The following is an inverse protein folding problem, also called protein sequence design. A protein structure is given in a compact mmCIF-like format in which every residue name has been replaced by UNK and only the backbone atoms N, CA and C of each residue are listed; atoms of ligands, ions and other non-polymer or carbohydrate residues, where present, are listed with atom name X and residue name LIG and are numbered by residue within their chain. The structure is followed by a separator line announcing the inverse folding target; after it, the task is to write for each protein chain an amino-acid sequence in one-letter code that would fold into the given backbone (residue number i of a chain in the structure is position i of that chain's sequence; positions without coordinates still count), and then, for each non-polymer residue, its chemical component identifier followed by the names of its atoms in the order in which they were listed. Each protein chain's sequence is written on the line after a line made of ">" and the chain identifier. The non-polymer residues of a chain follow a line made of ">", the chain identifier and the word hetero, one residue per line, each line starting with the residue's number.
data_IF_187219879550
#
_entry.id   IF_187219879550
#
_cell.length_a   1.000
_cell.length_b   1.000
_cell.length_c   1.000
_cell.angle_alpha   90.00
_cell.angle_beta   90.00
_cell.angle_gamma   90.00
#
_symmetry.space_group_name_H-M   'P 1'
#
loop_
_entity.id
_entity.type
_entity.pdbx_description
1 polymer ?
#
# COMPACT_ATOMS: atom_id res chain seq x y z
N UNK A 1 -28.17 3.12 -4.86
CA UNK A 1 -26.88 3.59 -5.87
C UNK A 1 -26.16 4.03 -4.47
N UNK A 2 -24.64 2.99 -3.99
CA UNK A 2 -23.61 3.86 -3.30
C UNK A 2 -23.09 4.94 -4.30
N UNK A 3 -23.05 6.31 -3.65
CA UNK A 3 -22.40 7.36 -3.73
C UNK A 3 -20.81 6.69 -3.65
N UNK A 4 -19.74 7.17 -4.70
CA UNK A 4 -18.02 7.22 -4.43
C UNK A 4 -18.22 8.69 -4.22
N UNK A 5 -18.07 8.42 -2.69
CA UNK A 5 -17.30 9.16 -2.01
C UNK A 5 -16.04 9.53 -2.43
N UNK A 6 -15.31 10.73 -3.38
CA UNK A 6 -14.46 10.68 -3.82
C UNK A 6 -13.23 10.79 -2.49
N UNK A 7 -12.54 9.97 -2.75
CA UNK A 7 -11.55 9.91 -1.93
C UNK A 7 -10.81 11.22 -1.78
N UNK A 8 -10.59 11.27 -0.24
CA UNK A 8 -9.31 12.34 0.17
C UNK A 8 -8.23 11.74 -0.40
N UNK A 9 -7.64 13.02 -0.11
CA UNK A 9 -6.25 12.57 -0.70
C UNK A 9 -5.38 11.38 0.18
N UNK A 10 -6.12 10.83 1.27
CA UNK A 10 -5.59 10.20 1.89
C UNK A 10 -6.00 8.90 2.46
N UNK A 11 -7.22 8.70 1.66
CA UNK A 11 -7.87 8.20 1.88
C UNK A 11 -8.80 7.24 0.39
N UNK A 12 -8.53 5.59 0.44
CA UNK A 12 -9.52 4.94 -0.54
C UNK A 12 -10.17 3.57 -0.06
N UNK A 13 -11.74 4.08 -0.44
CA UNK A 13 -12.45 3.31 -0.14
C UNK A 13 -13.03 2.12 -1.34
N UNK A 14 -12.35 0.96 -1.44
CA UNK A 14 -13.56 0.61 -2.18
C UNK A 14 -14.14 -1.29 -1.84
N UNK A 15 -15.45 -1.06 -2.15
CA UNK A 15 -16.65 -1.94 -1.32
C UNK A 15 -16.45 -2.17 0.40
N UNK A 16 -15.25 -3.28 0.97
CA UNK A 16 -15.19 -3.93 2.14
C UNK A 16 -14.26 -3.40 2.62
N UNK A 17 -13.23 -2.92 1.63
CA UNK A 17 -11.66 -2.51 2.15
C UNK A 17 -11.36 -0.81 1.84
N UNK A 18 -10.59 -0.86 2.97
CA UNK A 18 -10.19 0.54 3.06
C UNK A 18 -8.42 0.79 3.17
N UNK A 19 -8.45 1.70 2.24
CA UNK A 19 -6.63 2.04 2.46
C UNK A 19 -6.48 3.94 2.88
N UNK A 20 -5.42 4.17 3.87
CA UNK A 20 -5.50 5.53 4.66
C UNK A 20 -3.99 5.29 4.37
N UNK A 21 -3.67 7.05 4.17
CA UNK A 21 -2.38 7.59 4.66
C UNK A 21 -2.39 8.00 5.97
N UNK A 22 -1.40 7.79 6.51
CA UNK A 22 -1.07 8.79 7.62
C UNK A 22 0.44 9.01 8.12
N UNK A 23 0.43 10.34 8.44
CA UNK A 23 2.02 10.45 8.87
C UNK A 23 1.74 10.82 10.95
N UNK A 24 2.30 9.53 11.47
CA UNK A 24 2.97 9.42 12.85
C UNK A 24 4.07 9.83 13.15
N UNK A 25 5.03 10.72 12.73
CA UNK A 25 6.19 11.33 12.91
C UNK A 25 7.41 10.24 11.98
N UNK A 26 6.64 9.43 10.92
CA UNK A 26 8.08 8.41 10.88
C UNK A 26 8.92 9.43 9.95
N UNK A 27 10.34 8.88 10.24
CA UNK A 27 11.38 9.43 9.01
C UNK A 27 12.02 7.91 8.44
N UNK A 28 13.11 7.56 7.94
CA UNK A 28 14.05 6.72 7.29
C UNK A 28 14.29 5.56 8.13
N UNK A 29 14.85 6.34 9.64
CA UNK A 29 15.47 5.50 10.77
C UNK A 29 14.67 5.87 11.92
N UNK A 30 13.33 5.74 11.73
CA UNK A 30 12.06 5.55 12.99
C UNK A 30 11.37 6.86 13.14
N UNK A 31 12.08 7.52 13.67
CA UNK A 31 11.43 8.90 13.84
C UNK A 31 11.88 10.08 13.21
N UNK A 32 11.05 10.99 12.34
CA UNK A 32 11.68 12.13 11.97
C UNK A 32 12.36 13.19 12.74
N UNK A 33 13.63 13.46 12.36
CA UNK A 33 14.54 14.54 12.53
C UNK A 33 14.53 15.63 11.52
N UNK A 34 13.96 16.64 11.93
CA UNK A 34 13.98 17.77 11.51
C UNK A 34 15.51 18.43 11.30
N UNK A 35 16.28 18.24 12.14
CA UNK A 35 17.39 18.68 12.03
C UNK A 35 18.60 17.87 11.39
N UNK A 36 17.93 16.76 10.66
CA UNK A 36 19.09 15.99 10.07
C UNK A 36 18.49 16.17 8.85
N UNK A 37 19.57 16.57 7.66
CA UNK A 37 18.64 17.34 6.53
C UNK A 37 18.43 16.28 5.45
N UNK A 38 18.94 15.01 5.93
CA UNK A 38 19.12 13.43 5.23
C UNK A 38 17.88 12.82 5.67
N UNK A 39 16.98 12.92 6.62
CA UNK A 39 15.79 12.89 6.90
C UNK A 39 14.30 12.97 6.72
N UNK A 40 13.50 12.27 6.30
CA UNK A 40 12.34 12.35 5.91
C UNK A 40 11.20 12.47 6.14
N UNK A 41 10.29 13.09 6.35
CA UNK A 41 9.15 12.92 6.96
C UNK A 41 8.48 11.58 6.01
N UNK A 42 7.54 10.41 6.45
CA UNK A 42 7.25 9.24 5.59
C UNK A 42 5.73 9.20 5.79
N UNK A 43 4.88 8.76 4.72
CA UNK A 43 3.73 8.27 5.16
C UNK A 43 3.63 6.38 5.81
N UNK A 44 2.97 6.42 6.38
CA UNK A 44 2.65 4.91 6.83
C UNK A 44 0.88 4.53 5.86
N UNK A 45 1.05 3.70 5.71
CA UNK A 45 -0.74 3.57 5.32
C UNK A 45 -1.03 2.39 6.19
N UNK A 46 -2.44 2.35 6.43
CA UNK A 46 -3.37 1.29 7.21
C UNK A 46 -4.04 0.44 6.16
N UNK A 47 -4.60 -0.80 5.92
CA UNK A 47 -5.38 -1.49 5.32
C UNK A 47 -6.56 -1.11 6.92
N UNK A 48 -8.13 -1.18 6.51
CA UNK A 48 -9.54 -1.60 7.41
C UNK A 48 -10.14 -2.32 6.73
N UNK A 49 -11.01 -2.90 7.28
CA UNK A 49 -12.10 -3.71 7.02
C UNK A 49 -13.60 -3.50 6.92
N UNK A 50 -14.31 -2.73 6.82
CA UNK A 50 -15.64 -2.72 7.06
C UNK A 50 -16.21 -3.98 7.76
N UNK A 51 -16.88 -3.80 9.03
CA UNK A 51 -17.26 -4.81 9.41
C UNK A 51 -18.83 -4.29 9.66
N UNK A 52 -19.87 -4.90 9.27
CA UNK A 52 -21.32 -4.41 8.93
C UNK A 52 -22.00 -5.02 10.32
N UNK A 53 -21.73 -5.67 11.55
CA UNK A 53 -22.17 -5.87 12.40
C UNK A 53 -21.97 -4.56 13.42
N UNK A 54 -21.24 -4.12 13.91
CA UNK A 54 -20.27 -3.06 14.30
C UNK A 54 -20.76 -1.80 13.67
N UNK A 55 -20.45 -1.81 12.55
CA UNK A 55 -21.30 -1.04 11.45
C UNK A 55 -20.02 0.09 11.78
N UNK A 56 -19.03 -0.35 11.63
CA UNK A 56 -17.24 0.47 12.00
C UNK A 56 -15.99 0.34 10.66
N UNK A 57 -15.01 0.56 11.01
CA UNK A 57 -13.45 -0.21 10.03
C UNK A 57 -12.96 -0.89 11.38
N UNK A 58 -12.32 -1.85 11.11
CA UNK A 58 -11.84 -2.55 11.61
C UNK A 58 -10.59 -2.28 10.73
N UNK A 59 -9.31 -2.20 12.00
CA UNK A 59 -8.08 -2.31 11.18
C UNK A 59 -7.72 -3.69 11.22
N UNK A 60 -7.22 -4.10 10.22
CA UNK A 60 -6.47 -5.57 9.72
C UNK A 60 -5.04 -5.64 10.33
N UNK A 61 -4.88 -6.88 11.37
CA UNK A 61 -4.10 -7.22 11.70
C UNK A 61 -3.10 -6.91 11.59
N UNK A 62 -1.84 -6.59 11.61
CA UNK A 62 -0.67 -6.38 11.32
C UNK A 62 -0.30 -5.82 9.86
N UNK A 63 -1.59 -5.20 9.76
CA UNK A 63 -1.21 -4.38 7.98
C UNK A 63 -1.13 -3.00 8.46
N UNK A 64 -0.14 -2.33 8.86
CA UNK A 64 0.40 -0.57 9.19
C UNK A 64 1.95 -0.99 8.92
N UNK A 65 2.45 -0.49 7.99
CA UNK A 65 3.90 -0.17 7.78
C UNK A 65 4.13 0.69 7.42
N UNK A 66 5.50 1.15 7.52
CA UNK A 66 6.35 2.48 7.92
C UNK A 66 6.66 2.55 6.16
N UNK A 67 6.48 3.44 5.26
CA UNK A 67 7.01 3.47 4.05
C UNK A 67 7.58 4.64 3.37
N UNK A 68 8.27 3.89 1.63
CA UNK A 68 9.26 5.35 1.29
C UNK A 68 8.45 6.49 0.82
N UNK A 69 7.15 6.36 1.30
CA UNK A 69 6.28 7.52 0.77
C UNK A 69 6.83 8.87 1.36
N UNK A 70 7.00 10.09 0.86
CA UNK A 70 7.17 10.81 1.59
C UNK A 70 6.28 11.85 2.02
N UNK A 71 5.70 12.77 3.16
CA UNK A 71 4.98 13.23 3.52
C UNK A 71 4.47 14.62 3.00
N UNK A 72 5.31 15.08 1.73
CA UNK A 72 5.63 16.14 1.25
C UNK A 72 4.95 16.03 0.16
N UNK A 73 4.94 14.36 -0.17
CA UNK A 73 3.84 14.04 -1.76
C UNK A 73 2.79 15.22 -1.51
N UNK A 74 2.44 15.13 -3.14
CA UNK A 74 1.37 15.99 -3.63
C UNK A 74 0.02 15.05 -3.74
N UNK A 75 -1.31 15.59 -3.62
CA UNK A 75 -2.06 14.99 -3.09
C UNK A 75 -2.47 14.09 -4.86
N UNK A 76 -1.84 14.67 -5.77
CA UNK A 76 -2.16 13.49 -7.19
C UNK A 76 -1.08 12.54 -6.74
N UNK A 77 -0.14 12.85 -6.23
CA UNK A 77 0.69 11.39 -5.76
C UNK A 77 0.19 10.15 -4.69
N UNK A 78 -0.29 11.17 -3.86
CA UNK A 78 -1.12 10.17 -2.52
C UNK A 78 -1.97 9.40 -3.45
N UNK A 79 -2.97 10.30 -4.19
CA UNK A 79 -4.05 9.42 -4.45
C UNK A 79 -3.46 8.30 -5.43
N UNK A 80 -3.03 8.12 -6.37
CA UNK A 80 -2.14 7.12 -7.08
C UNK A 80 -1.46 6.30 -6.26
N UNK A 81 -0.56 6.52 -5.40
CA UNK A 81 -0.14 5.76 -4.25
C UNK A 81 -1.19 4.66 -3.40
N UNK A 82 -2.04 5.58 -2.85
CA UNK A 82 -3.80 4.80 -2.57
C UNK A 82 -4.10 3.51 -3.07
N UNK A 83 -4.38 4.02 -5.05
CA UNK A 83 -4.98 3.01 -5.32
C UNK A 83 -3.58 2.00 -5.98
N UNK A 84 -2.68 2.08 -5.99
CA UNK A 84 -1.35 0.89 -6.23
C UNK A 84 -1.52 0.18 -5.34
N UNK A 85 -1.44 1.05 -3.96
CA UNK A 85 -1.61 -0.43 -2.58
C UNK A 85 -3.27 -0.98 -2.62
N UNK A 86 -4.37 -0.26 -2.90
CA UNK A 86 -5.85 -0.95 -3.15
C UNK A 86 -5.54 -1.81 -4.40
N UNK A 87 -5.13 -1.64 -5.12
CA UNK A 87 -5.06 -2.95 -6.50
C UNK A 87 -4.58 -4.53 -5.88
N UNK A 88 -2.97 -3.76 -5.65
CA UNK A 88 -2.36 -4.84 -5.44
C UNK A 88 -2.93 -5.53 -4.40
N UNK A 89 -3.53 -4.80 -2.76
CA UNK A 89 -3.87 -5.81 -2.06
C UNK A 89 -5.47 -6.42 -2.51
N UNK A 90 -6.72 -5.69 -3.15
CA UNK A 90 -8.01 -6.36 -3.45
C UNK A 90 -7.70 -7.56 -4.35
N UNK A 91 -6.52 -7.39 -5.56
CA UNK A 91 -6.10 -8.37 -6.39
C UNK A 91 -5.50 -9.72 -5.79
N UNK A 92 -4.61 -10.06 -4.53
CA UNK A 92 -4.48 -10.98 -4.21
C UNK A 92 -5.45 -11.53 -2.46
N UNK A 93 -6.32 -10.82 -2.29
CA UNK A 93 -7.04 -10.67 -1.53
C UNK A 93 -8.87 -11.21 -1.51
N UNK A 94 -9.30 -11.73 -2.93
CA UNK A 94 -10.31 -11.98 -3.63
C UNK A 94 -10.46 -13.76 -3.41
N UNK A 95 -10.10 -14.20 -2.43
CA UNK A 95 -10.86 -15.17 -1.87
C UNK A 95 -10.70 -16.54 -2.69
N UNK A 96 -9.66 -16.88 -3.63
CA UNK A 96 -9.48 -18.09 -4.29
C UNK A 96 -7.85 -18.62 -3.13
N UNK A 97 -7.29 -18.26 -2.84
CA UNK A 97 -6.30 -18.58 -1.95
C UNK A 97 -6.05 -18.75 -0.40
N UNK A 98 -6.63 -19.73 0.45
CA UNK A 98 -6.58 -19.21 1.59
C UNK A 98 -5.80 -17.95 2.35
N UNK A 99 -6.56 -17.24 3.12
CA UNK A 99 -6.50 -16.01 4.29
C UNK A 99 -5.22 -16.22 5.12
N UNK A 100 -3.98 -16.37 4.40
CA UNK A 100 -2.74 -16.77 5.48
C UNK A 100 -1.48 -15.63 4.85
N UNK A 101 -2.51 -14.65 3.68
CA UNK A 101 -0.82 -14.28 3.09
C UNK A 101 -1.01 -12.51 3.16
N UNK A 102 -1.64 -11.69 3.90
CA UNK A 102 -1.94 -10.21 3.46
C UNK A 102 -0.24 -9.68 4.13
N UNK A 103 0.54 -10.28 5.44
CA UNK A 103 1.13 -9.99 6.23
C UNK A 103 2.07 -9.57 5.13
N UNK A 104 2.62 -10.69 4.33
CA UNK A 104 3.81 -10.76 3.55
C UNK A 104 3.69 -9.84 2.26
N UNK A 105 2.39 -9.46 2.38
CA UNK A 105 1.88 -8.77 1.47
C UNK A 105 2.35 -7.38 1.50
N UNK A 106 1.59 -6.87 2.95
CA UNK A 106 2.13 -5.45 3.40
C UNK A 106 3.53 -5.23 3.35
N UNK A 107 4.18 -6.19 3.59
CA UNK A 107 5.82 -6.15 4.19
C UNK A 107 6.27 -5.77 2.89
N UNK A 108 5.75 -6.41 1.80
CA UNK A 108 6.01 -6.31 0.53
C UNK A 108 5.64 -4.41 0.12
N UNK A 109 4.40 -4.11 0.39
CA UNK A 109 4.11 -3.03 -0.18
C UNK A 109 4.30 -1.67 0.77
N UNK A 110 4.91 -2.28 1.87
CA UNK A 110 5.89 -1.41 2.88
C UNK A 110 6.91 -0.47 2.10
N UNK A 111 7.83 -1.29 1.06
CA UNK A 111 8.31 -0.33 -0.30
C UNK A 111 7.85 0.17 -0.99
N UNK A 112 6.84 0.82 -1.15
CA UNK A 112 6.39 1.64 -1.54
C UNK A 112 6.75 2.98 -1.46
N UNK A 113 7.07 3.37 -3.12
CA UNK A 113 7.82 5.14 -2.39
C UNK A 113 7.14 5.56 -4.13
N UNK A 114 7.67 7.15 -4.37
CA UNK A 114 7.13 7.94 -5.56
C UNK A 114 7.79 7.00 -6.74
N UNK A 115 9.10 6.41 -6.61
CA UNK A 115 9.54 5.81 -7.65
C UNK A 115 8.70 4.46 -8.29
N UNK A 116 7.45 3.93 -7.54
CA UNK A 116 6.83 3.22 -8.01
C UNK A 116 5.92 3.43 -8.86
N UNK A 117 5.35 5.06 -8.64
CA UNK A 117 4.11 5.66 -9.69
C UNK A 117 4.56 5.92 -10.94
N UNK A 118 5.93 6.26 -11.04
CA UNK A 118 6.95 6.43 -12.73
C UNK A 118 6.86 4.90 -13.17
N UNK A 119 6.92 3.69 -12.69
CA UNK A 119 7.12 2.35 -13.37
C UNK A 119 5.57 2.08 -14.11
N UNK A 120 4.28 3.01 -13.05
CA UNK A 120 3.26 2.41 -13.08
C UNK A 120 2.55 2.97 -14.56
N UNK A 121 3.41 4.11 -14.93
CA UNK A 121 2.76 4.65 -16.16
C UNK A 121 3.33 3.62 -17.72
N UNK A 122 4.32 2.82 -17.24
CA UNK A 122 4.74 2.29 -18.96
C UNK A 122 4.16 0.28 -18.65
N UNK A 123 3.46 0.37 -17.70
CA UNK A 123 2.54 -0.92 -18.24
C UNK A 123 0.94 -1.03 -17.88
N UNK A 124 -0.05 -1.01 -18.49
CA UNK A 124 -1.05 -1.29 -18.70
C UNK A 124 -1.18 -2.56 -18.93
N UNK A 125 -0.12 -3.30 -19.78
CA UNK A 125 -0.29 -4.46 -20.59
C UNK A 125 0.51 -5.46 -20.32
N UNK A 126 1.78 -5.28 -19.34
CA UNK A 126 3.10 -6.39 -18.82
C UNK A 126 3.38 -6.45 -17.99
N UNK A 127 2.80 -7.11 -16.52
CA UNK A 127 3.48 -7.04 -15.19
C UNK A 127 4.31 -8.33 -15.53
N UNK A 128 5.79 -7.42 -16.11
CA UNK A 128 7.02 -8.21 -15.38
C UNK A 128 7.40 -8.68 -13.92
N UNK A 129 7.69 -9.92 -14.02
CA UNK A 129 8.25 -10.01 -12.46
C UNK A 129 9.00 -9.25 -11.84
N UNK A 130 8.53 -8.95 -10.40
CA UNK A 130 9.62 -8.33 -9.67
C UNK A 130 10.88 -8.87 -9.79
N UNK A 131 12.32 -8.64 -8.94
CA UNK A 131 13.47 -8.61 -9.14
C UNK A 131 13.74 -10.17 -8.34
N UNK A 132 12.95 -10.35 -6.93
CA UNK A 132 12.62 -11.23 -5.96
C UNK A 132 11.88 -12.28 -6.85
N UNK A 133 11.13 -12.51 -7.75
CA UNK A 133 10.37 -13.57 -8.24
C UNK A 133 10.90 -14.34 -9.41
N UNK A 134 12.41 -13.84 -9.78
CA UNK A 134 13.16 -14.36 -10.42
C UNK A 134 13.84 -15.81 -10.24
N UNK A 135 14.10 -16.03 -9.09
CA UNK A 135 15.01 -16.79 -8.42
C UNK A 135 14.40 -18.00 -7.81
N UNK A 136 12.74 -18.35 -8.49
CA UNK A 136 11.60 -19.58 -8.08
C UNK A 136 11.47 -20.24 -9.29
N UNK A 137 11.97 -19.52 -10.60
CA UNK A 137 11.29 -20.30 -11.88
C UNK A 137 12.53 -21.01 -12.19
N UNK A 138 13.72 -21.69 -11.91
CA UNK A 138 14.99 -22.39 -12.22
C UNK A 138 15.26 -23.61 -11.42
N UNK A 139 14.47 -24.20 -10.54
CA UNK A 139 14.30 -25.31 -9.41
C UNK A 139 13.62 -26.57 -9.62
N UNK A 140 12.44 -26.36 -11.35
CA UNK A 140 11.77 -27.64 -11.50
C UNK A 140 11.76 -28.24 -13.25
N UNK A 141 12.99 -27.71 -13.79
CA UNK A 141 13.69 -28.13 -14.75
C UNK A 141 14.80 -29.05 -14.27
N UNK A 142 14.85 -30.26 -13.64
CA UNK A 142 16.17 -30.98 -13.65
C UNK A 142 15.48 -32.48 -13.49
#
# INVERSE_FOLDING_TARGET
>A
MKEAVEPDCDELVQEDLKVEWQYIGEGYCGYYNEKDPQDKALLRFYFSRWNPEYKEWEDLDDASYCTRFPYEATPEQRRAGLKLLMDRFSYKCDGTREGRGWKKLCERLSWIGLDWLDDSQTSMGDYAAYPGDIEQREATRG
#
